data_IF_077414039977
#
_entry.id   IF_077414039977
#
_cell.length_a   1.000
_cell.length_b   1.000
_cell.length_c   1.000
_cell.angle_alpha   90.00
_cell.angle_beta   90.00
_cell.angle_gamma   90.00
#
_symmetry.space_group_name_H-M   'P 1'
#
loop_
_entity.id
_entity.type
_entity.pdbx_description
1 polymer ?
#
# COMPACT_ATOMS: atom_id res chain seq x y z
N UNK A 1 -11.47 -16.04 17.77
CA UNK A 1 -12.14 -14.69 18.14
C UNK A 1 -13.86 -15.38 17.62
N UNK A 2 -15.11 -15.55 18.29
CA UNK A 2 -16.54 -15.76 17.56
C UNK A 2 -16.47 -14.87 16.88
N UNK A 3 -16.61 -14.93 15.52
CA UNK A 3 -17.29 -14.05 14.52
C UNK A 3 -18.32 -13.16 14.77
N UNK A 4 -19.27 -13.29 15.90
CA UNK A 4 -20.26 -12.41 16.40
C UNK A 4 -19.49 -11.60 16.36
N UNK A 5 -18.80 -11.10 16.94
CA UNK A 5 -18.39 -9.85 17.97
C UNK A 5 -17.63 -8.44 17.04
N UNK A 6 -17.41 -8.73 15.26
CA UNK A 6 -16.83 -8.36 14.74
C UNK A 6 -17.47 -7.78 14.15
N UNK A 7 -17.45 -5.98 13.49
CA UNK A 7 -18.43 -4.76 13.05
C UNK A 7 -18.05 -5.33 11.68
N UNK A 8 -19.99 -5.46 11.12
CA UNK A 8 -19.25 -5.70 9.44
C UNK A 8 -18.53 -5.29 8.62
N UNK A 9 -18.40 -3.72 9.03
CA UNK A 9 -17.20 -2.86 8.18
C UNK A 9 -16.15 -3.36 8.18
N UNK A 10 -15.73 -4.47 9.07
CA UNK A 10 -14.31 -4.91 9.18
C UNK A 10 -14.31 -6.41 8.51
N UNK A 11 -15.43 -6.90 8.20
CA UNK A 11 -15.77 -8.11 7.27
C UNK A 11 -15.79 -7.93 5.97
N UNK A 12 -14.85 -8.53 4.94
CA UNK A 12 -15.17 -8.70 3.56
C UNK A 12 -16.05 -9.76 2.95
N UNK A 13 -17.40 -9.20 2.84
CA UNK A 13 -18.35 -9.74 2.17
C UNK A 13 -17.55 -11.08 1.10
N UNK A 14 -16.71 -10.55 0.40
CA UNK A 14 -16.25 -11.36 -0.93
C UNK A 14 -15.20 -12.20 -0.35
N UNK A 15 -14.15 -12.00 0.77
CA UNK A 15 -12.83 -12.28 1.03
C UNK A 15 -11.98 -11.52 0.13
N UNK A 16 -12.26 -10.22 -0.17
CA UNK A 16 -11.07 -9.39 -0.90
C UNK A 16 -10.53 -8.31 0.02
N UNK A 17 -9.46 -8.20 0.54
CA UNK A 17 -9.23 -7.16 0.87
C UNK A 17 -7.80 -6.31 0.14
N UNK A 18 -7.61 -5.07 0.70
CA UNK A 18 -6.71 -4.25 0.52
C UNK A 18 -5.48 -3.89 1.11
N UNK A 19 -4.27 -3.94 1.10
CA UNK A 19 -3.37 -3.59 2.16
C UNK A 19 -2.25 -2.52 1.58
N UNK A 20 -2.09 -1.50 2.55
CA UNK A 20 -1.02 -0.56 1.63
C UNK A 20 -0.35 -0.90 2.65
N UNK A 21 1.15 -1.38 1.90
CA UNK A 21 2.71 -1.81 2.69
C UNK A 21 3.37 -0.50 2.38
N UNK A 22 4.34 -0.49 3.40
CA UNK A 22 5.37 0.52 3.71
C UNK A 22 6.38 0.03 3.61
N UNK A 23 7.32 0.58 3.05
CA UNK A 23 8.56 -0.15 2.57
C UNK A 23 9.63 1.14 2.18
N UNK A 24 10.90 0.94 2.66
CA UNK A 24 12.05 2.23 2.61
C UNK A 24 13.13 1.78 1.83
N UNK A 25 13.85 2.33 1.33
CA UNK A 25 15.67 2.00 0.98
C UNK A 25 16.07 2.18 2.24
N UNK A 26 17.33 1.49 2.08
CA UNK A 26 18.66 1.62 2.87
C UNK A 26 19.85 1.51 2.24
N UNK A 27 20.47 2.68 2.28
CA UNK A 27 22.14 2.17 1.64
C UNK A 27 22.77 1.54 3.05
N UNK A 28 23.81 0.92 2.81
CA UNK A 28 24.65 0.19 4.28
C UNK A 28 25.83 1.09 4.59
N UNK A 29 25.92 2.23 4.10
CA UNK A 29 26.95 3.19 4.69
C UNK A 29 26.01 4.38 6.03
N UNK A 30 24.87 4.28 6.02
CA UNK A 30 23.77 5.11 6.78
C UNK A 30 24.17 4.71 7.97
N UNK A 31 24.03 6.07 9.11
CA UNK A 31 24.11 6.12 10.27
C UNK A 31 22.91 5.45 10.91
N UNK A 32 22.53 4.45 11.22
CA UNK A 32 21.22 3.45 11.42
C UNK A 32 20.31 4.29 13.18
N UNK A 33 21.55 5.08 13.45
CA UNK A 33 20.95 5.27 15.29
C UNK A 33 20.36 6.94 15.00
N UNK A 34 20.17 7.07 14.02
CA UNK A 34 19.95 8.25 13.59
C UNK A 34 18.43 8.78 12.88
N UNK A 35 17.26 7.89 13.92
CA UNK A 35 16.04 8.60 13.09
C UNK A 35 15.57 9.10 12.45
N UNK A 36 16.46 10.64 12.31
CA UNK A 36 16.27 11.70 11.55
C UNK A 36 16.79 11.81 10.26
N UNK A 37 17.38 10.55 9.89
CA UNK A 37 18.51 10.88 8.37
C UNK A 37 16.91 10.65 7.32
N UNK A 38 17.41 11.06 6.58
CA UNK A 38 15.98 10.56 5.21
C UNK A 38 16.34 10.01 4.64
N UNK A 39 15.33 9.14 4.16
CA UNK A 39 15.35 7.84 3.01
C UNK A 39 14.45 8.36 1.85
N UNK A 40 14.34 7.31 1.14
CA UNK A 40 13.25 6.91 0.03
C UNK A 40 11.96 5.94 0.79
N UNK A 41 11.41 5.84 0.74
CA UNK A 41 10.00 5.26 1.35
C UNK A 41 9.16 5.07 -0.21
N UNK A 42 8.09 3.96 0.37
CA UNK A 42 7.06 3.42 -0.78
C UNK A 42 6.31 3.13 -0.13
N UNK A 43 5.16 3.32 -0.73
CA UNK A 43 3.39 2.93 -0.34
C UNK A 43 3.25 1.80 -1.31
N UNK A 44 2.99 0.76 -0.99
CA UNK A 44 2.56 -0.10 -1.92
C UNK A 44 1.25 -0.91 -1.66
N UNK A 45 0.20 -0.57 -2.57
CA UNK A 45 -1.37 -0.67 -2.47
C UNK A 45 -1.31 -1.85 -3.10
N UNK A 46 -1.99 -3.05 -2.47
CA UNK A 46 -2.02 -4.54 -2.89
C UNK A 46 -3.43 -5.10 -2.31
N UNK A 47 -3.96 -5.49 -3.47
CA UNK A 47 -5.05 -6.78 -3.07
C UNK A 47 -5.03 -8.16 -3.12
N UNK A 48 -5.63 -8.60 -1.86
CA UNK A 48 -5.40 -10.46 -1.45
C UNK A 48 -6.61 -10.42 -0.98
N UNK A 49 -6.89 -11.87 -1.48
CA UNK A 49 -7.97 -12.73 -1.20
C UNK A 49 -7.42 -13.49 0.15
N UNK A 50 -8.72 -13.62 1.03
CA UNK A 50 -8.69 -14.24 2.35
C UNK A 50 -10.00 -14.42 2.89
N UNK A 51 -9.91 -15.61 3.81
CA UNK A 51 -10.67 -15.88 4.58
C UNK A 51 -11.79 -14.61 5.21
N UNK A 52 -10.58 -14.39 6.07
CA UNK A 52 -10.78 -13.24 7.41
C UNK A 52 -9.96 -11.89 7.48
N UNK A 53 -9.71 -11.04 8.34
CA UNK A 53 -8.81 -10.18 8.54
C UNK A 53 -7.43 -10.70 8.90
N UNK A 54 -7.36 -11.73 9.72
CA UNK A 54 -6.53 -11.63 10.26
C UNK A 54 -5.40 -13.17 9.08
N UNK A 55 -6.28 -13.38 8.45
CA UNK A 55 -5.90 -14.08 7.07
C UNK A 55 -5.13 -13.03 6.63
N UNK A 56 -5.68 -12.16 6.38
CA UNK A 56 -5.24 -11.00 5.16
C UNK A 56 -4.50 -10.26 5.60
N UNK A 57 -4.21 -10.11 6.65
CA UNK A 57 -2.94 -9.78 7.60
C UNK A 57 -1.69 -10.26 7.12
N UNK A 58 -1.81 -11.89 7.85
CA UNK A 58 -0.79 -12.63 7.47
C UNK A 58 0.16 -12.38 6.16
N UNK A 59 -1.28 -12.46 5.01
CA UNK A 59 -0.85 -12.36 3.53
C UNK A 59 -0.25 -11.11 3.24
N UNK A 60 -0.58 -10.43 4.20
CA UNK A 60 -0.38 -8.67 3.30
C UNK A 60 1.08 -8.74 4.50
N UNK A 61 1.53 -9.30 5.24
CA UNK A 61 3.18 -8.92 6.15
C UNK A 61 3.90 -10.24 5.29
N UNK A 62 3.55 -11.29 5.12
CA UNK A 62 3.93 -12.33 4.42
C UNK A 62 4.49 -11.87 2.79
N UNK A 63 3.58 -11.33 2.39
CA UNK A 63 3.95 -10.47 0.55
C UNK A 63 4.63 -9.59 0.55
N UNK A 64 5.14 -8.34 1.76
CA UNK A 64 5.84 -7.03 1.84
C UNK A 64 7.01 -7.86 2.34
N UNK A 65 6.79 -9.18 3.16
CA UNK A 65 8.02 -10.11 3.34
C UNK A 65 9.16 -10.63 2.37
N UNK A 66 8.08 -10.79 1.08
CA UNK A 66 8.43 -11.50 0.07
C UNK A 66 9.63 -10.68 -0.91
N UNK A 67 9.34 -9.31 -0.78
CA UNK A 67 10.06 -7.98 -1.55
C UNK A 67 11.55 -8.16 -0.74
N UNK A 68 12.06 -8.48 0.35
CA UNK A 68 13.35 -9.02 1.05
C UNK A 68 13.90 -9.59 0.65
N UNK A 69 13.55 -11.08 0.42
CA UNK A 69 13.90 -12.07 -0.11
C UNK A 69 15.24 -12.03 -1.17
N UNK A 70 16.56 -12.52 -0.53
CA UNK A 70 17.54 -12.92 -1.33
C UNK A 70 18.25 -11.86 -2.45
N UNK A 71 17.45 -10.78 -2.33
CA UNK A 71 17.92 -9.71 -3.96
C UNK A 71 18.13 -8.48 -3.21
N UNK A 72 19.46 -7.66 -2.76
CA UNK A 72 19.28 -6.26 -2.89
C UNK A 72 21.49 -5.95 -2.42
N UNK A 73 22.04 -6.52 -3.76
CA UNK A 73 23.30 -5.36 -3.82
C UNK A 73 22.84 -4.66 -4.68
N UNK A 74 22.02 -3.64 -4.34
CA UNK A 74 21.17 -2.58 -5.19
C UNK A 74 22.52 -1.52 -5.08
N UNK A 75 22.93 -1.68 -6.45
CA UNK A 75 23.73 -0.81 -6.25
C UNK A 75 23.66 0.70 -7.67
N UNK A 76 23.55 1.94 -6.92
CA UNK A 76 23.66 3.15 -7.63
C UNK A 76 24.56 3.24 -9.08
N UNK A 77 24.92 2.19 -9.09
CA UNK A 77 26.31 1.87 -10.31
C UNK A 77 27.25 2.93 -10.19
N UNK A 78 27.59 3.56 -8.92
CA UNK A 78 28.39 3.67 -8.72
C UNK A 78 29.10 3.23 -7.43
N UNK A 79 28.67 1.97 -7.42
CA UNK A 79 29.77 0.98 -6.29
C UNK A 79 28.80 0.94 -4.55
N UNK A 80 27.53 1.81 -4.66
CA UNK A 80 27.13 2.44 -3.16
C UNK A 80 25.66 0.94 -3.39
N UNK A 81 25.80 0.92 -2.20
CA UNK A 81 25.20 -0.52 -2.25
C UNK A 81 23.73 -0.24 -1.08
N UNK A 82 22.72 -1.08 -0.75
CA UNK A 82 21.41 -0.80 -0.20
C UNK A 82 20.49 -1.48 -0.39
N UNK A 83 19.23 -1.53 0.21
CA UNK A 83 18.44 -3.03 0.18
C UNK A 83 16.78 -1.90 0.39
N UNK A 84 16.23 -3.29 0.19
CA UNK A 84 14.92 -2.55 0.45
C UNK A 84 14.10 -3.09 1.74
N UNK A 85 13.79 -2.35 3.46
CA UNK A 85 12.87 -2.87 3.68
C UNK A 85 11.87 -2.33 4.37
N UNK A 86 11.44 -3.71 4.29
CA UNK A 86 9.93 -3.68 4.70
C UNK A 86 9.38 -3.21 6.08
N UNK A 87 9.05 -2.08 6.64
CA UNK A 87 8.63 -1.75 8.11
C UNK A 87 7.09 -2.14 8.12
N UNK A 88 6.07 -2.46 7.50
CA UNK A 88 4.78 -2.76 7.98
C UNK A 88 4.29 -2.77 6.95
N UNK A 89 2.81 -2.39 7.59
CA UNK A 89 1.44 -2.03 6.99
C UNK A 89 1.08 -0.60 7.80
N UNK A 90 0.92 0.30 6.88
CA UNK A 90 -0.24 1.46 7.24
C UNK A 90 -1.70 1.19 7.04
N UNK A 91 -2.01 0.20 6.11
CA UNK A 91 -3.21 -0.35 6.00
C UNK A 91 -3.84 -1.63 5.78
N UNK A 92 -5.30 -1.88 6.18
CA UNK A 92 -5.57 -3.01 5.91
C UNK A 92 -7.25 -2.32 6.01
N UNK A 93 -8.07 -2.89 4.54
CA UNK A 93 -9.36 -2.83 4.52
C UNK A 93 -10.08 -4.10 4.29
N UNK A 94 -10.84 -3.88 4.45
CA UNK A 94 -12.25 -5.26 3.41
C UNK A 94 -12.48 -4.58 2.33
N UNK A 95 -12.69 -4.97 1.10
CA UNK A 95 -13.37 -5.12 -0.09
C UNK A 95 -15.26 -5.14 0.20
N UNK A 96 -16.05 -3.93 0.43
CA UNK A 96 -17.37 -4.68 0.27
C UNK A 96 -17.73 -5.61 -0.97
N UNK A 97 -17.50 -5.40 -2.46
CA UNK A 97 -17.49 -5.48 -3.77
C UNK A 97 -17.12 -6.41 -4.22
N UNK A 98 -18.04 -7.52 -5.15
CA UNK A 98 -17.16 -8.72 -5.91
C UNK A 98 -16.18 -7.46 -6.70
N UNK A 99 -14.86 -8.26 -7.10
CA UNK A 99 -14.06 -7.98 -7.97
C UNK A 99 -14.75 -8.43 -9.67
N UNK A 100 -15.13 -7.49 -10.45
CA UNK A 100 -15.74 -7.16 -11.71
C UNK A 100 -14.49 -6.73 -12.87
N UNK A 101 -14.92 -7.12 -14.00
CA UNK A 101 -14.48 -6.44 -14.98
C UNK A 101 -14.44 -5.21 -15.42
N UNK A 102 -15.67 -4.76 -15.13
CA UNK A 102 -15.87 -3.47 -15.60
C UNK A 102 -15.59 -2.60 -13.96
N UNK A 103 -14.86 -2.90 -13.08
CA UNK A 103 -14.61 -2.19 -12.43
C UNK A 103 -15.75 -2.18 -10.96
N UNK A 104 -14.27 -2.26 -10.23
CA UNK A 104 -14.78 -2.35 -8.84
C UNK A 104 -14.24 -1.25 -7.59
N UNK A 105 -14.97 -0.89 -6.68
CA UNK A 105 -14.82 0.28 -5.71
C UNK A 105 -13.52 -1.10 -4.46
N UNK A 106 -12.83 -0.44 -4.53
CA UNK A 106 -11.62 -1.20 -3.89
C UNK A 106 -11.18 -0.36 -2.74
N UNK A 107 -11.22 0.95 -2.32
CA UNK A 107 -11.37 2.48 -1.37
C UNK A 107 -12.11 3.12 -1.76
N UNK A 108 -12.61 3.60 -0.67
CA UNK A 108 -13.48 4.80 -0.36
C UNK A 108 -12.69 5.48 1.12
N UNK A 109 -12.79 6.91 0.37
CA UNK A 109 -12.67 7.56 1.54
C UNK A 109 -13.97 8.81 1.62
N UNK A 110 -14.56 9.01 2.97
CA UNK A 110 -15.36 9.88 3.61
C UNK A 110 -14.90 11.28 4.35
N UNK A 111 -14.61 12.38 3.70
CA UNK A 111 -14.04 13.70 3.67
C UNK A 111 -15.42 14.76 3.95
N UNK A 112 -15.42 14.76 5.18
CA UNK A 112 -16.47 15.82 5.76
C UNK A 112 -15.88 17.09 5.93
N UNK A 113 -17.25 18.05 5.73
CA UNK A 113 -16.76 19.56 5.79
C UNK A 113 -16.51 20.53 4.64
N UNK A 114 -15.39 19.51 3.50
CA UNK A 114 -14.61 20.26 2.88
C UNK A 114 -15.20 20.76 2.00
N UNK A 115 -14.70 22.52 0.97
CA UNK A 115 -15.52 23.01 0.22
C UNK A 115 -15.69 22.48 -1.01
N UNK A 116 -16.60 22.64 -1.72
CA UNK A 116 -16.97 22.10 -3.42
C UNK A 116 -15.47 22.81 -4.28
N UNK A 117 -15.27 24.03 -3.88
CA UNK A 117 -13.66 24.06 -4.93
C UNK A 117 -12.37 23.32 -4.51
N UNK A 118 -12.50 22.37 -3.41
CA UNK A 118 -11.37 21.69 -3.35
C UNK A 118 -12.19 20.42 -3.74
N UNK A 119 -12.79 20.07 -3.35
CA UNK A 119 -13.36 18.84 -4.37
C UNK A 119 -12.76 18.82 -5.69
N UNK A 120 -13.48 20.20 -6.49
CA UNK A 120 -12.95 20.35 -7.97
C UNK A 120 -11.36 20.53 -8.43
N UNK A 121 -10.41 20.53 -6.99
CA UNK A 121 -9.05 20.49 -7.52
C UNK A 121 -8.27 19.28 -7.10
N UNK A 122 -9.41 18.42 -6.89
CA UNK A 122 -8.97 17.36 -6.88
C UNK A 122 -9.02 16.66 -8.26
N UNK A 123 -9.53 16.93 -9.49
CA UNK A 123 -10.17 16.39 -10.59
C UNK A 123 -8.60 17.03 -12.06
N UNK A 124 -7.91 15.86 -12.54
CA UNK A 124 -7.05 16.11 -13.22
C UNK A 124 -7.38 16.02 -14.80
N UNK A 125 -6.88 16.59 -15.78
CA UNK A 125 -7.16 16.71 -17.02
C UNK A 125 -6.77 15.06 -17.16
N UNK A 126 -7.13 14.95 -18.23
CA UNK A 126 -6.68 13.19 -19.26
C UNK A 126 -5.62 12.89 -19.07
N UNK A 127 -5.21 14.47 -20.12
CA UNK A 127 -2.94 14.43 -19.61
C UNK A 127 -2.17 14.06 -18.83
N UNK A 128 -2.74 14.98 -18.04
CA UNK A 128 -2.63 14.88 -16.58
C UNK A 128 -2.59 13.42 -15.29
N UNK A 129 -2.96 12.27 -15.89
CA UNK A 129 -3.22 11.17 -15.35
C UNK A 129 -2.47 10.11 -16.04
N UNK A 130 -2.05 9.79 -15.00
CA UNK A 130 -0.58 8.93 -14.88
C UNK A 130 -0.34 8.14 -15.94
N UNK A 131 -1.32 7.39 -16.43
CA UNK A 131 -1.70 6.41 -17.70
C UNK A 131 -1.54 6.96 -18.87
N UNK A 132 -1.86 8.51 -18.97
CA UNK A 132 -1.49 9.16 -20.39
C UNK A 132 0.20 9.88 -19.82
N UNK A 133 0.44 9.98 -18.95
CA UNK A 133 1.66 10.94 -19.11
C UNK A 133 2.99 9.69 -19.55
N UNK A 134 3.42 10.29 -20.79
CA UNK A 134 4.19 9.35 -21.72
C UNK A 134 5.79 9.85 -21.65
N UNK A 135 6.02 11.19 -20.22
CA UNK A 135 7.46 11.04 -20.46
C UNK A 135 8.04 10.04 -19.67
N UNK A 136 9.53 9.57 -19.96
CA UNK A 136 10.30 9.35 -18.96
C UNK A 136 11.00 9.88 -17.74
#
# INVERSE_FOLDING_TARGET
>A
MDDQSIPGRNKSPYGWWVATIIERFQFDDEDLDNMRRRCRAFSNVVILKADDREHAYRKAIEYGKCGIEDKSDWSNGKGRKGRWIFEGLSSLIPVYDELDPNGTEILFDDDDGITVGRVKSWIRKKEELEAFDDTE
#
